data_IF_292392859620
#
_entry.id   IF_292392859620
#
_cell.length_a   1.000
_cell.length_b   1.000
_cell.length_c   1.000
_cell.angle_alpha   90.00
_cell.angle_beta   90.00
_cell.angle_gamma   90.00
#
_symmetry.space_group_name_H-M   'P 1'
#
loop_
_entity.id
_entity.type
_entity.pdbx_description
1 polymer ?
#
# COMPACT_ATOMS: atom_id res chain seq x y z
N UNK A 1 16.58 15.74 -2.88
CA UNK A 1 17.34 15.45 -1.72
C UNK A 1 16.99 13.91 -1.02
N UNK A 2 17.67 13.20 -0.93
CA UNK A 2 16.66 12.16 0.22
C UNK A 2 18.13 12.32 1.23
N UNK A 3 17.56 13.05 2.37
CA UNK A 3 18.46 12.71 3.41
C UNK A 3 17.92 12.02 4.64
N UNK A 4 19.04 11.32 5.28
CA UNK A 4 18.59 10.09 6.52
C UNK A 4 18.71 10.82 8.00
N UNK A 5 17.76 10.39 8.50
CA UNK A 5 17.87 11.01 9.43
C UNK A 5 17.76 9.59 10.99
N UNK A 6 17.17 8.51 10.45
CA UNK A 6 17.40 7.32 11.21
C UNK A 6 18.32 6.14 11.09
N UNK A 7 18.72 4.89 11.73
CA UNK A 7 19.64 4.11 11.85
C UNK A 7 19.39 3.72 12.91
N UNK A 8 18.49 2.16 12.02
CA UNK A 8 18.23 1.42 13.25
C UNK A 8 19.32 0.26 13.62
N UNK A 9 20.55 0.11 12.57
CA UNK A 9 21.07 -0.79 12.93
C UNK A 9 21.31 -1.99 11.54
N UNK A 10 21.48 -3.06 12.27
CA UNK A 10 21.59 -4.32 11.35
C UNK A 10 20.33 -5.14 11.57
N UNK A 11 19.65 -5.44 10.55
CA UNK A 11 18.06 -6.39 11.09
C UNK A 11 17.76 -7.32 10.15
N UNK A 12 16.90 -8.46 10.35
CA UNK A 12 17.00 -9.06 9.81
C UNK A 12 15.67 -9.25 9.01
N UNK A 13 15.20 -10.14 7.98
CA UNK A 13 13.96 -10.28 7.92
C UNK A 13 12.39 -10.25 8.97
N UNK A 14 11.83 -9.27 9.16
CA UNK A 14 11.09 -9.44 10.22
C UNK A 14 10.25 -10.69 10.07
N UNK A 15 9.18 -11.16 8.86
CA UNK A 15 8.06 -12.59 8.60
C UNK A 15 8.80 -13.17 8.45
N UNK A 16 10.59 -13.19 8.81
CA UNK A 16 10.74 -14.40 8.21
C UNK A 16 10.89 -15.62 9.05
N UNK A 17 10.22 -16.67 10.04
CA UNK A 17 10.24 -17.54 10.88
C UNK A 17 11.47 -18.51 10.40
N UNK A 18 12.94 -18.45 10.92
CA UNK A 18 13.75 -19.27 10.58
C UNK A 18 13.82 -20.80 11.10
N UNK A 19 14.02 -21.83 10.91
CA UNK A 19 14.36 -22.70 11.95
C UNK A 19 15.54 -22.80 12.09
N UNK A 20 15.87 -23.92 13.27
CA UNK A 20 17.29 -23.49 13.65
C UNK A 20 18.55 -23.89 12.54
N UNK A 21 18.24 -24.86 11.94
CA UNK A 21 19.01 -25.15 10.68
C UNK A 21 19.51 -24.10 9.72
N UNK A 22 18.50 -23.41 9.47
CA UNK A 22 19.06 -22.53 9.01
C UNK A 22 19.33 -20.84 9.94
N UNK A 23 19.80 -20.92 10.77
CA UNK A 23 20.06 -19.29 11.70
C UNK A 23 21.14 -18.83 10.67
N UNK A 24 22.21 -20.17 10.97
CA UNK A 24 23.33 -19.54 10.00
C UNK A 24 23.45 -18.91 8.85
N UNK A 25 22.65 -18.78 8.21
CA UNK A 25 22.04 -18.56 6.70
C UNK A 25 21.21 -17.23 6.75
N UNK A 26 20.99 -16.99 7.96
CA UNK A 26 20.11 -15.97 8.18
C UNK A 26 20.55 -14.36 7.12
N UNK A 27 19.78 -13.70 6.51
CA UNK A 27 20.02 -12.62 6.27
C UNK A 27 19.50 -11.39 6.74
N UNK A 28 20.55 -10.30 6.80
CA UNK A 28 20.67 -9.30 7.32
C UNK A 28 20.67 -8.03 6.38
N UNK A 29 20.25 -6.73 6.31
CA UNK A 29 20.35 -5.83 5.82
C UNK A 29 20.85 -4.55 6.94
N UNK A 30 20.97 -3.77 6.43
CA UNK A 30 21.07 -2.09 7.58
C UNK A 30 19.87 -1.44 7.53
N UNK A 31 19.00 -1.28 8.53
CA UNK A 31 17.81 -0.67 8.49
C UNK A 31 17.72 1.10 8.41
N UNK A 32 17.93 1.87 7.42
CA UNK A 32 18.07 3.06 7.09
C UNK A 32 16.95 4.42 6.95
N UNK A 33 16.37 5.02 7.40
CA UNK A 33 15.32 5.84 6.83
C UNK A 33 15.64 7.30 6.44
N UNK A 34 15.27 7.52 5.14
CA UNK A 34 15.56 8.50 4.24
C UNK A 34 13.98 9.28 4.25
N UNK A 35 14.32 11.04 4.47
CA UNK A 35 13.37 11.55 3.83
C UNK A 35 13.82 12.44 2.51
N UNK A 36 12.84 12.38 1.69
CA UNK A 36 13.46 13.54 0.36
C UNK A 36 12.57 14.64 0.34
N UNK A 37 13.34 15.92 0.10
CA UNK A 37 12.81 16.79 0.35
C UNK A 37 12.13 17.30 -1.15
N UNK A 38 12.37 16.33 -2.29
CA UNK A 38 11.40 16.96 -3.15
C UNK A 38 10.01 16.19 -3.22
N UNK A 39 9.91 15.33 -2.95
CA UNK A 39 8.37 14.57 -2.84
C UNK A 39 7.87 14.65 -1.57
N UNK A 40 8.51 14.68 -0.77
CA UNK A 40 8.30 14.74 1.05
C UNK A 40 8.01 13.42 1.21
N UNK A 41 8.49 12.23 0.79
CA UNK A 41 8.22 10.74 0.85
C UNK A 41 9.42 10.64 2.42
N UNK A 42 8.98 8.98 3.33
CA UNK A 42 9.70 8.75 4.03
C UNK A 42 10.16 7.11 3.81
N UNK A 43 11.01 6.94 3.33
CA UNK A 43 11.80 5.24 2.72
C UNK A 43 12.49 4.99 3.54
N UNK A 44 12.66 3.61 3.44
CA UNK A 44 13.91 2.81 4.14
C UNK A 44 14.78 3.22 2.85
N UNK A 45 15.84 3.36 3.43
CA UNK A 45 17.23 3.75 2.33
C UNK A 45 17.63 2.92 1.28
N UNK A 46 17.81 1.43 1.88
CA UNK A 46 18.13 0.45 1.26
C UNK A 46 17.04 -0.46 0.96
N UNK A 47 16.53 -1.06 -0.31
CA UNK A 47 15.53 -1.80 -0.40
C UNK A 47 15.89 -3.01 0.16
N UNK A 48 15.31 -4.21 0.65
CA UNK A 48 15.45 -5.53 0.78
C UNK A 48 14.82 -6.37 -0.61
N UNK A 49 15.33 -7.01 -1.42
CA UNK A 49 14.82 -7.79 -2.95
C UNK A 49 13.09 -8.16 -2.18
N UNK A 50 12.03 -7.73 -2.95
CA UNK A 50 10.61 -8.03 -2.41
C UNK A 50 10.45 -9.81 -2.81
N UNK A 51 11.56 -10.19 -3.39
CA UNK A 51 11.25 -11.81 -3.61
C UNK A 51 12.07 -12.79 -1.75
N UNK A 52 12.73 -12.32 -1.59
CA UNK A 52 13.23 -12.48 -0.23
C UNK A 52 11.97 -12.34 1.35
N UNK A 53 11.10 -11.41 1.17
CA UNK A 53 10.33 -11.34 1.62
C UNK A 53 8.81 -11.83 1.65
N UNK A 54 8.28 -11.47 0.26
CA UNK A 54 6.79 -12.00 -0.50
C UNK A 54 7.14 -13.47 -1.18
N UNK A 55 7.47 -14.43 -1.06
CA UNK A 55 7.38 -15.15 -1.47
C UNK A 55 6.11 -16.70 -0.83
N UNK A 56 6.48 -17.98 -1.22
CA UNK A 56 5.62 -18.81 -0.92
C UNK A 56 5.24 -19.53 0.62
N UNK A 57 6.87 -18.83 1.61
CA UNK A 57 6.62 -19.04 3.05
C UNK A 57 6.12 -17.71 4.01
N UNK A 58 5.62 -17.02 2.98
CA UNK A 58 4.93 -15.81 3.55
C UNK A 58 4.07 -16.29 4.56
N UNK A 59 4.47 -15.87 6.04
CA UNK A 59 3.16 -16.12 6.86
C UNK A 59 2.43 -15.42 7.83
N UNK A 60 2.16 -13.92 7.16
CA UNK A 60 1.15 -13.42 7.06
C UNK A 60 -0.36 -13.49 6.91
N UNK A 61 -0.82 -14.19 6.94
CA UNK A 61 -2.21 -14.54 6.85
C UNK A 61 -3.63 -13.31 7.85
N UNK A 62 -3.74 -12.75 6.64
CA UNK A 62 -5.25 -11.83 7.42
C UNK A 62 -6.48 -12.11 7.67
N UNK A 63 -6.81 -13.41 7.01
CA UNK A 63 -8.23 -13.82 7.60
C UNK A 63 -8.08 -14.56 8.94
N UNK A 64 -6.74 -14.92 9.60
CA UNK A 64 -6.78 -15.13 11.20
C UNK A 64 -7.41 -14.25 12.00
N UNK A 65 -7.30 -12.68 11.71
CA UNK A 65 -7.69 -11.78 12.56
C UNK A 65 -9.21 -11.63 11.96
N UNK A 66 -9.60 -11.45 13.02
CA UNK A 66 -11.87 -11.18 13.05
C UNK A 66 -11.67 -9.79 12.60
N UNK A 67 -11.07 -8.89 13.27
CA UNK A 67 -11.19 -7.67 13.06
C UNK A 67 -11.10 -6.84 11.84
N UNK A 68 -9.92 -7.72 11.22
CA UNK A 68 -9.35 -7.33 9.88
C UNK A 68 -10.28 -7.67 8.68
N UNK A 69 -10.65 -8.83 9.38
CA UNK A 69 -12.25 -9.71 8.05
C UNK A 69 -13.41 -8.60 8.09
N UNK A 70 -13.57 -8.44 9.12
CA UNK A 70 -15.15 -7.32 9.70
C UNK A 70 -14.50 -5.95 9.13
N UNK A 71 -13.38 -5.29 9.24
CA UNK A 71 -12.87 -4.11 8.43
C UNK A 71 -12.87 -4.36 6.92
N UNK A 72 -12.17 -4.96 6.35
CA UNK A 72 -12.40 -5.65 4.85
C UNK A 72 -13.81 -5.68 4.01
N UNK A 73 -14.66 -6.63 4.94
CA UNK A 73 -16.30 -6.84 4.52
C UNK A 73 -16.77 -5.46 4.51
N UNK A 74 -16.83 -4.79 5.68
CA UNK A 74 -17.30 -2.89 5.79
C UNK A 74 -17.07 -2.70 4.90
N UNK A 75 -15.70 -2.13 4.64
CA UNK A 75 -15.25 -1.16 3.48
C UNK A 75 -15.92 -1.97 1.80
N UNK A 76 -16.05 -2.96 1.91
CA UNK A 76 -16.65 -3.89 0.42
C UNK A 76 -17.57 -2.70 0.26
N UNK A 77 -18.25 -3.88 1.19
CA UNK A 77 -20.30 -2.93 1.05
C UNK A 77 -19.99 -1.38 1.07
N UNK A 78 -19.00 -0.33 1.80
CA UNK A 78 -18.98 0.83 1.74
C UNK A 78 -18.44 1.32 0.35
N UNK A 79 -17.72 0.70 -0.12
CA UNK A 79 -17.12 0.49 -1.47
C UNK A 79 -17.82 -0.07 -2.85
N UNK A 80 -18.76 -0.62 -2.84
CA UNK A 80 -20.28 -1.19 -3.54
C UNK A 80 -20.78 -0.24 -3.64
N UNK A 81 -21.82 0.32 -2.02
CA UNK A 81 -22.75 1.10 -2.56
C UNK A 81 -22.34 2.61 -2.96
N UNK A 82 -20.78 2.93 -2.85
CA UNK A 82 -20.95 4.25 -3.37
C UNK A 82 -20.10 4.71 -4.27
N UNK A 83 -19.90 3.17 -5.28
CA UNK A 83 -19.20 3.44 -6.41
C UNK A 83 -20.01 2.57 -7.35
N UNK A 84 -21.09 1.42 -6.72
CA UNK A 84 -21.13 0.25 -7.73
C UNK A 84 -20.33 -0.21 -8.74
N UNK A 85 -18.78 -0.98 -8.60
CA UNK A 85 -18.25 -1.17 -9.57
C UNK A 85 -18.16 -2.13 -10.09
N UNK A 86 -18.31 -2.35 -11.44
CA UNK A 86 -18.70 -3.65 -12.48
C UNK A 86 -17.54 -4.63 -12.21
N UNK A 87 -16.64 -4.09 -12.12
CA UNK A 87 -14.86 -4.73 -12.52
C UNK A 87 -13.90 -4.67 -11.55
N UNK A 88 -13.84 -5.06 -10.24
CA UNK A 88 -12.95 -4.99 -9.31
C UNK A 88 -11.31 -5.61 -9.31
N UNK A 89 -10.41 -5.04 -9.17
CA UNK A 89 -9.22 -5.23 -9.28
C UNK A 89 -8.82 -5.03 -7.53
N UNK A 90 -7.93 -6.33 -6.53
CA UNK A 90 -7.20 -5.69 -6.09
C UNK A 90 -6.12 -6.42 -5.93
N UNK A 91 -5.22 -5.40 -5.59
CA UNK A 91 -3.23 -5.36 -5.06
C UNK A 91 -3.20 -6.23 -3.71
N UNK A 92 -2.26 -7.01 -3.77
CA UNK A 92 -2.12 -7.59 -2.41
C UNK A 92 -2.94 -8.26 -2.13
N UNK A 93 -3.87 -8.84 -2.44
CA UNK A 93 -4.90 -9.60 -2.35
C UNK A 93 -4.88 -10.30 -0.97
N UNK A 94 -3.40 -11.27 -0.86
CA UNK A 94 -3.41 -11.81 0.47
C UNK A 94 -4.62 -13.22 0.36
N UNK A 95 -4.93 -13.89 1.40
CA UNK A 95 -5.77 -14.58 1.43
C UNK A 95 -7.55 -14.42 0.83
N UNK A 96 -7.51 -13.33 0.65
CA UNK A 96 -8.94 -12.77 -0.08
C UNK A 96 -9.96 -12.04 0.89
N UNK A 97 -9.73 -11.66 1.93
CA UNK A 97 -10.83 -11.25 2.88
C UNK A 97 -11.88 -9.75 2.09
N UNK A 98 -11.42 -9.45 1.41
CA UNK A 98 -11.42 -8.08 0.98
C UNK A 98 -12.25 -8.41 -1.13
N UNK A 99 -12.00 -9.16 -1.16
CA UNK A 99 -11.86 -9.67 -2.40
C UNK A 99 -13.55 -10.40 -2.42
N UNK A 100 -13.57 -11.67 -1.46
CA UNK A 100 -14.70 -12.27 -1.44
C UNK A 100 -15.78 -11.57 -1.07
N UNK A 101 -16.20 -10.63 -1.34
CA UNK A 101 -17.49 -9.52 -0.99
C UNK A 101 -17.89 -8.99 -2.55
N UNK A 102 -17.18 -9.64 -3.83
CA UNK A 102 -17.40 -9.75 -4.86
C UNK A 102 -17.59 -10.35 -6.02
N UNK A 103 -18.11 -10.28 -6.95
CA UNK A 103 -18.49 -11.52 -8.24
C UNK A 103 -16.94 -11.64 -8.56
N UNK A 104 -16.66 -13.18 -8.60
CA UNK A 104 -15.70 -13.53 -8.95
C UNK A 104 -15.51 -14.08 -10.73
N UNK A 105 -16.85 -13.38 -11.47
CA UNK A 105 -16.15 -13.38 -12.71
C UNK A 105 -15.87 -12.11 -13.33
N UNK A 106 -15.91 -10.82 -12.43
CA UNK A 106 -15.97 -9.42 -12.27
C UNK A 106 -14.56 -8.88 -11.75
N UNK A 107 -14.15 -9.68 -11.15
CA UNK A 107 -12.87 -9.61 -10.22
C UNK A 107 -11.57 -9.96 -10.68
N UNK A 108 -10.62 -10.01 -10.03
CA UNK A 108 -9.25 -9.86 -10.40
C UNK A 108 -8.52 -9.66 -9.31
N UNK A 109 -7.77 -10.74 -8.98
CA UNK A 109 -6.29 -10.63 -7.84
C UNK A 109 -4.66 -10.21 -8.36
N UNK A 110 -4.29 -9.71 -7.70
CA UNK A 110 -2.47 -9.85 -7.75
C UNK A 110 -2.12 -10.42 -6.61
N UNK A 111 -1.17 -11.28 -6.14
CA UNK A 111 -0.82 -11.65 -5.10
C UNK A 111 0.15 -12.49 -5.46
N UNK A 112 1.98 -11.63 -4.97
CA UNK A 112 2.88 -12.18 -5.17
C UNK A 112 3.41 -13.37 -4.76
N UNK A 113 3.15 -13.79 -3.42
CA UNK A 113 2.60 -14.72 -2.57
C UNK A 113 2.29 -15.96 -2.93
N UNK A 114 3.06 -17.13 -3.46
CA UNK A 114 2.02 -17.87 -4.59
C UNK A 114 1.14 -18.73 -3.06
N UNK A 115 1.42 -19.23 -2.01
CA UNK A 115 0.61 -19.86 -1.19
C UNK A 115 -0.72 -18.65 -1.14
N UNK A 116 -0.92 -17.96 -1.20
CA UNK A 116 -1.62 -16.98 -0.97
C UNK A 116 -2.95 -17.03 -2.67
N UNK A 117 -1.91 -16.79 -3.63
CA UNK A 117 -2.76 -17.28 -4.95
C UNK A 117 -3.30 -18.19 -5.29
N UNK A 118 -2.94 -19.32 -4.72
CA UNK A 118 -3.60 -20.59 -4.78
C UNK A 118 -5.01 -20.69 -3.87
N UNK A 119 -5.05 -19.64 -2.71
CA UNK A 119 -6.36 -19.82 -1.94
C UNK A 119 -7.22 -19.20 -2.54
N UNK A 120 -6.69 -17.67 -3.14
CA UNK A 120 -7.83 -17.06 -3.86
C UNK A 120 -8.09 -17.55 -5.28
N UNK A 121 -7.07 -18.27 -6.11
CA UNK A 121 -7.86 -18.95 -6.96
C UNK A 121 -8.38 -20.24 -6.83
N UNK A 122 -8.37 -20.74 -5.66
CA UNK A 122 -8.97 -21.74 -5.35
C UNK A 122 -10.40 -21.05 -5.27
N UNK A 123 -10.58 -20.39 -4.53
CA UNK A 123 -11.96 -19.50 -4.24
C UNK A 123 -12.79 -19.29 -5.63
N UNK A 124 -11.94 -19.34 -6.61
CA UNK A 124 -12.59 -19.07 -7.91
C UNK A 124 -12.57 -17.84 -8.37
N UNK A 125 -11.34 -17.01 -8.08
CA UNK A 125 -11.36 -15.61 -8.60
C UNK A 125 -10.02 -16.02 -9.27
N UNK A 126 -9.67 -15.15 -10.29
CA UNK A 126 -8.52 -15.10 -11.69
C UNK A 126 -7.01 -14.57 -10.49
N UNK A 127 -6.45 -15.39 -10.04
CA UNK A 127 -5.36 -14.40 -9.40
C UNK A 127 -3.91 -14.67 -9.77
N UNK A 128 -3.21 -13.53 -10.66
CA UNK A 128 -1.73 -13.19 -10.95
C UNK A 128 -0.99 -13.30 -9.81
N UNK A 129 0.11 -14.97 -9.73
CA UNK A 129 1.38 -14.82 -8.96
C UNK A 129 2.32 -13.84 -9.53
N UNK A 130 2.33 -12.65 -9.37
CA UNK A 130 3.18 -11.83 -9.73
C UNK A 130 3.35 -10.39 -9.01
N UNK A 131 4.03 -9.74 -9.19
CA UNK A 131 4.26 -8.32 -8.08
C UNK A 131 3.42 -7.21 -9.13
N UNK A 132 2.78 -6.38 -8.35
CA UNK A 132 1.89 -5.07 -9.60
C UNK A 132 3.29 -4.49 -10.25
N UNK A 133 2.78 -4.37 -11.25
CA UNK A 133 3.70 -3.43 -12.61
C UNK A 133 2.81 -3.26 -13.64
N UNK A 134 2.97 -1.99 -13.95
CA UNK A 134 2.75 -1.95 -15.60
C UNK A 134 2.60 -3.27 -16.44
N UNK A 135 3.97 -3.92 -16.99
CA UNK A 135 3.61 -5.23 -17.68
C UNK A 135 2.46 -6.07 -17.30
N UNK A 136 2.05 -6.47 -15.73
CA UNK A 136 1.32 -6.54 -15.42
C UNK A 136 0.02 -6.15 -16.02
N UNK A 137 -0.06 -5.11 -15.89
CA UNK A 137 -1.20 -3.76 -15.86
C UNK A 137 -1.92 -4.63 -17.64
N UNK A 138 -0.76 -4.30 -18.53
CA UNK A 138 -1.51 -4.17 -19.83
C UNK A 138 -2.14 -5.88 -19.70
N UNK A 139 -1.25 -6.76 -19.49
CA UNK A 139 -1.98 -8.13 -19.58
C UNK A 139 -3.24 -8.19 -19.08
N UNK A 140 -3.31 -7.60 -17.66
CA UNK A 140 -4.96 -7.78 -17.09
C UNK A 140 -5.52 -6.92 -18.14
N UNK A 141 -5.57 -5.65 -18.32
CA UNK A 141 -6.56 -4.96 -19.58
C UNK A 141 -6.75 -5.96 -20.43
N UNK A 142 -5.72 -6.60 -21.41
CA UNK A 142 -5.95 -7.54 -22.61
C UNK A 142 -6.76 -8.66 -22.25
N UNK A 143 -7.04 -9.14 -20.93
CA UNK A 143 -7.44 -10.01 -20.49
C UNK A 143 -9.51 -10.15 -19.93
N UNK A 144 -8.95 -8.71 -19.50
CA UNK A 144 -10.06 -8.56 -18.62
C UNK A 144 -10.87 -7.14 -18.89
N UNK A 145 -10.26 -6.52 -19.23
CA UNK A 145 -10.34 -4.89 -19.75
C UNK A 145 -10.33 -4.10 -18.37
N UNK A 146 -10.82 -2.66 -18.54
CA UNK A 146 -10.31 -1.86 -17.35
C UNK A 146 -11.51 -2.12 -16.58
N UNK A 147 -10.68 -1.85 -15.02
CA UNK A 147 -11.61 -1.76 -13.89
C UNK A 147 -12.48 -0.70 -13.49
N UNK A 148 -13.36 -0.40 -12.76
CA UNK A 148 -13.93 0.19 -12.15
C UNK A 148 -13.91 0.89 -10.63
N UNK A 149 -13.08 -0.31 -10.14
CA UNK A 149 -12.27 -0.18 -8.63
C UNK A 149 -10.94 -0.79 -8.94
N UNK A 150 -9.86 -0.42 -8.39
CA UNK A 150 -9.22 -1.09 -7.66
C UNK A 150 -8.85 -0.65 -6.19
N UNK A 151 -8.76 -1.87 -5.60
CA UNK A 151 -8.39 -1.61 -4.28
C UNK A 151 -7.13 -1.87 -3.68
N UNK A 152 -6.65 -1.86 -2.84
CA UNK A 152 -4.90 -2.27 -2.20
C UNK A 152 -5.26 -1.84 -0.77
N UNK A 153 -4.88 -3.06 -0.07
CA UNK A 153 -4.54 -2.29 1.25
C UNK A 153 -3.20 -2.61 1.80
N UNK A 154 -2.59 -1.97 3.03
CA UNK A 154 -1.31 -2.61 3.72
C UNK A 154 -0.39 -3.37 2.35
N UNK A 155 0.00 -2.75 1.07
CA UNK A 155 0.61 -3.06 0.21
C UNK A 155 1.41 -2.20 -0.96
N UNK A 156 0.78 -1.13 -0.65
CA UNK A 156 1.48 0.19 -1.35
C UNK A 156 2.47 0.43 -1.26
N UNK A 157 2.61 0.54 0.24
CA UNK A 157 3.62 0.78 1.31
C UNK A 157 5.21 0.05 1.00
N UNK A 158 4.79 -0.94 0.37
CA UNK A 158 5.91 -2.62 0.63
C UNK A 158 6.58 -2.74 -1.43
N UNK A 159 5.43 -1.70 -2.33
CA UNK A 159 5.93 -1.41 -3.47
C UNK A 159 7.25 -0.10 -3.77
N UNK A 160 8.49 -1.19 -4.40
CA UNK A 160 9.70 -0.12 -4.23
C UNK A 160 9.73 1.06 -5.18
N UNK A 161 8.72 0.82 -6.21
CA UNK A 161 8.82 1.69 -7.90
C UNK A 161 7.80 1.76 -7.68
N UNK A 162 7.20 3.10 -6.87
CA UNK A 162 6.06 3.94 -7.24
C UNK A 162 5.43 4.26 -8.22
N UNK A 163 6.38 4.60 -8.71
CA UNK A 163 6.48 5.83 -9.99
C UNK A 163 5.45 4.55 -11.28
N UNK A 164 6.17 3.42 -11.60
CA UNK A 164 5.82 2.18 -12.07
C UNK A 164 4.27 1.55 -11.47
N UNK A 165 4.11 1.57 -10.34
CA UNK A 165 2.82 0.98 -9.71
C UNK A 165 1.82 2.04 -9.98
N UNK A 166 1.80 3.22 -9.37
CA UNK A 166 0.67 4.52 -9.83
C UNK A 166 0.27 4.49 -11.57
N UNK A 167 1.21 4.44 -12.25
CA UNK A 167 1.15 4.29 -13.89
C UNK A 167 0.29 3.37 -14.00
N UNK A 168 1.00 2.22 -13.36
CA UNK A 168 0.40 0.73 -13.83
C UNK A 168 -1.29 0.98 -13.29
N UNK A 169 -1.73 1.34 -11.90
CA UNK A 169 -3.52 2.07 -11.55
C UNK A 169 -3.88 2.94 -12.84
N UNK A 170 -3.02 3.84 -13.09
CA UNK A 170 -3.94 4.49 -14.13
C UNK A 170 -4.00 4.00 -14.79
N UNK A 171 -3.20 3.13 -16.01
CA UNK A 171 -3.43 3.12 -17.07
C UNK A 171 -4.80 1.98 -16.76
N UNK A 172 -4.54 1.18 -15.91
CA UNK A 172 -5.80 0.25 -15.89
C UNK A 172 -7.50 0.17 -15.21
N UNK A 173 -7.02 1.82 -14.62
CA UNK A 173 -8.68 2.47 -14.26
C UNK A 173 -9.75 3.06 -15.93
N UNK A 174 -11.06 2.95 -15.65
CA UNK A 174 -11.48 3.57 -16.27
C UNK A 174 -11.68 4.96 -16.38
N UNK A 175 -12.09 5.76 -17.46
CA UNK A 175 -11.98 7.06 -17.15
C UNK A 175 -12.95 7.48 -15.69
N UNK A 176 -13.75 6.99 -15.34
CA UNK A 176 -14.62 6.92 -13.89
C UNK A 176 -14.29 6.11 -12.93
N UNK A 177 -12.88 5.51 -13.35
CA UNK A 177 -12.39 4.37 -12.25
C UNK A 177 -11.94 5.24 -10.90
N UNK A 178 -11.86 3.91 -9.88
CA UNK A 178 -11.42 5.10 -8.68
C UNK A 178 -10.28 4.13 -7.90
N UNK A 179 -9.52 4.34 -7.75
CA UNK A 179 -8.48 3.76 -6.73
C UNK A 179 -8.46 3.85 -5.18
N UNK A 180 -8.69 3.06 -4.44
CA UNK A 180 -8.86 3.00 -3.19
C UNK A 180 -7.62 2.04 -2.37
N UNK A 181 -7.06 3.02 -1.40
CA UNK A 181 -5.93 2.11 -0.96
C UNK A 181 -5.67 2.32 0.87
N UNK A 182 -5.04 1.80 1.42
CA UNK A 182 -5.35 1.92 2.88
C UNK A 182 -3.43 1.34 3.02
N UNK A 183 -2.90 2.35 4.14
CA UNK A 183 -1.61 2.40 4.08
C UNK A 183 -1.43 3.29 5.59
N UNK A 184 -0.55 2.54 6.28
CA UNK A 184 -0.24 2.91 7.98
C UNK A 184 0.28 4.76 7.38
N UNK A 185 -0.23 5.78 8.57
CA UNK A 185 -0.03 6.76 8.60
C UNK A 185 1.23 7.89 9.28
N UNK A 186 2.04 8.26 8.27
CA UNK A 186 3.16 8.79 8.85
C UNK A 186 3.05 9.57 9.54
N UNK A 187 2.02 10.43 10.00
CA UNK A 187 1.33 11.81 10.64
C UNK A 187 1.28 11.03 12.21
N UNK A 188 0.55 9.95 11.96
CA UNK A 188 -0.12 9.30 13.25
C UNK A 188 1.31 8.30 14.06
N UNK A 189 2.26 7.79 13.00
CA UNK A 189 3.07 7.14 13.76
C UNK A 189 4.42 8.64 14.14
N UNK A 190 4.69 9.40 13.60
CA UNK A 190 5.27 10.70 14.55
C UNK A 190 4.61 10.97 15.74
N UNK A 191 3.59 11.24 15.58
CA UNK A 191 3.30 11.63 17.12
C UNK A 191 3.33 10.94 17.71
N UNK A 192 2.91 9.38 17.62
CA UNK A 192 3.10 8.48 18.68
C UNK A 192 4.05 7.74 19.21
N UNK A 193 5.38 8.38 18.67
CA UNK A 193 6.62 8.27 18.66
C UNK A 193 6.65 7.00 18.14
N UNK A 194 5.53 5.74 17.42
CA UNK A 194 6.24 4.83 17.31
C UNK A 194 7.00 4.52 15.92
N UNK A 195 7.54 2.96 16.08
CA UNK A 195 9.04 2.97 15.65
C UNK A 195 8.56 1.48 14.59
N UNK A 196 7.45 0.95 15.35
CA UNK A 196 7.14 -0.65 14.87
C UNK A 196 5.94 -0.71 13.03
N UNK A 197 6.38 0.33 12.33
CA UNK A 197 5.93 0.42 11.09
C UNK A 197 7.17 0.69 10.40
N UNK A 198 8.30 1.27 10.88
CA UNK A 198 9.61 0.95 9.89
C UNK A 198 9.94 -0.63 10.35
N UNK A 199 10.47 -1.32 9.56
CA UNK A 199 10.91 -1.96 8.86
C UNK A 199 10.88 -2.74 7.57
N UNK A 200 11.34 -4.06 6.86
CA UNK A 200 11.78 -4.36 5.64
C UNK A 200 11.18 -4.22 4.72
N UNK A 201 9.49 -4.55 4.86
CA UNK A 201 8.23 -4.84 4.24
C UNK A 201 7.84 -3.27 3.69
N UNK A 202 7.83 -2.34 4.85
CA UNK A 202 7.52 -0.98 4.70
C UNK A 202 8.65 -0.33 3.57
N UNK A 203 8.89 -0.42 2.52
CA UNK A 203 9.49 0.37 1.65
C UNK A 203 9.31 1.61 1.61
N UNK A 204 8.48 2.34 2.00
CA UNK A 204 7.73 3.51 2.29
C UNK A 204 6.77 3.92 3.39
N UNK A 205 6.99 4.78 4.26
CA UNK A 205 5.76 5.56 5.26
C UNK A 205 4.98 6.24 4.89
N UNK A 206 3.69 6.31 4.49
CA UNK A 206 3.22 7.69 3.63
C UNK A 206 2.52 8.70 4.37
N UNK A 207 2.82 9.87 3.95
CA UNK A 207 2.10 11.40 4.42
C UNK A 207 0.94 11.31 2.90
N UNK A 208 -0.11 12.12 3.63
CA UNK A 208 -1.49 12.79 2.32
C UNK A 208 -0.24 13.44 1.90
N UNK A 209 0.81 14.56 2.25
CA UNK A 209 1.25 15.36 1.44
C UNK A 209 2.07 14.54 0.28
N UNK A 210 2.89 13.84 0.40
CA UNK A 210 3.94 12.68 -0.17
C UNK A 210 3.21 11.84 -1.29
N UNK A 211 2.05 11.62 -1.25
CA UNK A 211 1.08 10.99 -2.11
C UNK A 211 0.14 11.67 -2.54
N UNK A 212 0.09 12.82 -2.55
CA UNK A 212 -0.44 14.19 -3.28
C UNK A 212 0.74 14.21 -4.29
N UNK A 213 1.55 14.43 -3.82
CA UNK A 213 2.75 14.94 -4.88
C UNK A 213 2.87 13.94 -5.95
N UNK A 214 3.39 12.26 -5.45
CA UNK A 214 3.37 11.11 -6.08
C UNK A 214 2.53 10.73 -7.02
N UNK A 215 0.97 10.95 -6.68
CA UNK A 215 0.13 10.67 -7.50
C UNK A 215 -0.07 11.80 -8.49
N UNK A 216 -0.29 12.79 -7.75
CA UNK A 216 -0.49 13.64 -9.17
C UNK A 216 0.78 13.99 -10.21
N UNK A 217 2.09 13.61 -10.07
CA UNK A 217 3.37 13.55 -11.08
C UNK A 217 2.93 11.94 -11.78
N UNK A 218 2.16 11.04 -11.10
CA UNK A 218 1.89 10.14 -12.11
C UNK A 218 0.61 10.34 -13.37
N UNK A 219 -0.26 11.48 -13.17
CA UNK A 219 -1.54 11.82 -13.81
C UNK A 219 -2.66 11.02 -12.89
N UNK A 220 -2.68 11.15 -11.71
CA UNK A 220 -3.65 10.28 -10.47
C UNK A 220 -3.88 12.13 -9.50
N UNK A 221 -5.28 11.67 -9.06
CA UNK A 221 -5.36 12.62 -7.50
C UNK A 221 -6.40 12.35 -7.06
N UNK A 222 -5.98 12.67 -5.63
CA UNK A 222 -6.51 12.85 -4.22
C UNK A 222 -7.88 13.42 -4.59
N UNK A 223 -8.74 12.79 -3.91
CA UNK A 223 -10.20 13.26 -4.44
C UNK A 223 -11.01 12.92 -2.60
N UNK A 224 -10.86 12.29 -2.23
CA UNK A 224 -10.67 11.86 -0.39
C UNK A 224 -9.86 11.07 0.11
N UNK A 225 -10.27 11.60 1.70
CA UNK A 225 -9.38 10.92 2.25
C UNK A 225 -9.97 10.37 3.81
N UNK A 226 -10.00 9.22 4.09
CA UNK A 226 -10.78 8.71 5.59
C UNK A 226 -9.75 8.76 6.72
N UNK A 227 -9.48 9.01 7.97
CA UNK A 227 -8.62 8.63 8.75
C UNK A 227 -8.99 7.23 9.30
N UNK A 228 -7.86 6.31 9.69
CA UNK A 228 -8.40 4.86 10.04
C UNK A 228 -7.84 4.32 11.54
N UNK A 229 -8.48 4.03 12.51
CA UNK A 229 -7.77 3.44 13.85
C UNK A 229 -7.24 2.44 13.48
N UNK A 230 -7.19 1.48 12.52
CA UNK A 230 -6.21 0.31 12.36
C UNK A 230 -4.98 0.56 12.35
N UNK A 231 -3.78 -0.28 12.62
CA UNK A 231 -2.52 -0.13 11.92
C UNK A 231 -1.74 0.74 12.81
N UNK A 232 -2.62 1.60 14.52
CA UNK A 232 -1.88 2.43 14.78
C UNK A 232 -2.76 3.81 14.35
N UNK A 233 -3.02 3.76 13.30
CA UNK A 233 -3.79 4.76 12.39
C UNK A 233 -3.20 4.87 10.82
N UNK A 234 -4.83 4.29 10.04
CA UNK A 234 -3.98 4.11 8.59
C UNK A 234 -4.59 5.62 7.90
N UNK A 235 -4.31 5.66 6.75
CA UNK A 235 -5.12 6.79 5.87
C UNK A 235 -5.83 6.13 4.60
N UNK A 236 -7.26 5.93 4.40
CA UNK A 236 -7.50 5.14 2.95
C UNK A 236 -7.53 6.48 2.11
N UNK A 237 -7.16 6.42 1.11
CA UNK A 237 -7.08 7.03 -0.02
C UNK A 237 -7.88 6.98 -1.26
N UNK A 238 -8.83 7.90 -1.47
CA UNK A 238 -10.03 7.65 -2.59
C UNK A 238 -8.74 8.52 -3.63
N UNK A 239 -8.20 8.09 -4.56
CA UNK A 239 -7.60 8.58 -6.23
C UNK A 239 -7.99 8.11 -7.10
N UNK A 240 -8.19 9.06 -8.12
CA UNK A 240 -8.88 8.64 -9.54
C UNK A 240 -8.15 9.62 -10.84
N UNK A 241 -8.65 9.57 -12.00
CA UNK A 241 -7.53 10.01 -12.73
C UNK A 241 -7.38 12.03 -12.40
N UNK A 242 -6.36 12.51 -12.93
CA UNK A 242 -6.62 14.02 -12.71
C UNK A 242 -7.62 15.03 -13.43
N UNK A 243 -7.92 16.02 -12.58
CA UNK A 243 -9.41 16.51 -13.10
C UNK A 243 -10.29 15.33 -13.11
N UNK A 244 -10.98 14.62 -13.03
CA UNK A 244 -11.96 13.81 -13.18
C UNK A 244 -13.17 13.63 -11.83
N UNK A 245 -12.60 14.41 -10.98
CA UNK A 245 -12.98 14.47 -9.31
C UNK A 245 -12.63 15.79 -8.95
N UNK A 246 -13.89 16.35 -7.63
CA UNK A 246 -13.55 17.66 -7.04
C UNK A 246 -12.73 16.92 -5.65
N UNK A 247 -12.10 17.91 -5.38
CA UNK A 247 -10.82 17.65 -4.21
C UNK A 247 -12.04 18.05 -3.00
N UNK A 248 -12.17 17.06 -2.68
CA UNK A 248 -12.76 17.09 -0.95
C UNK A 248 -12.02 17.99 0.13
N UNK A 249 -13.24 18.43 1.18
CA UNK A 249 -12.37 19.18 2.34
C UNK A 249 -11.75 18.27 3.19
N UNK A 250 -12.04 16.82 3.14
CA UNK A 250 -10.71 16.09 3.89
C UNK A 250 -9.59 15.59 3.45
N UNK A 251 -9.45 15.95 2.50
CA UNK A 251 -7.74 15.81 1.67
C UNK A 251 -7.36 17.14 2.14
N UNK A 252 -7.92 18.59 2.33
CA UNK A 252 -7.23 20.11 2.61
C UNK A 252 -6.91 19.84 4.19
N UNK A 253 -7.83 19.46 4.14
CA UNK A 253 -7.56 19.31 6.19
C UNK A 253 -6.83 18.45 6.47
N UNK A 254 -6.44 17.20 5.59
CA UNK A 254 -4.93 16.37 6.24
C UNK A 254 -3.94 16.87 5.78
N UNK A 255 -3.99 17.86 4.65
CA UNK A 255 -2.84 18.40 4.23
C UNK A 255 -2.37 19.70 4.42
N UNK A 256 -3.77 20.20 5.88
CA UNK A 256 -3.29 21.50 6.37
C UNK A 256 -2.89 20.87 8.06
N UNK A 257 -3.03 19.60 8.69
CA UNK A 257 -2.31 19.16 9.50
C UNK A 257 -1.61 18.18 9.29
N UNK A 258 -1.23 18.00 8.45
CA UNK A 258 0.53 17.54 8.14
C UNK A 258 1.60 18.60 8.01
N UNK A 259 0.95 19.30 7.21
CA UNK A 259 1.80 21.11 7.47
C UNK A 259 1.85 21.81 8.86
N UNK A 260 0.73 22.30 9.20
CA UNK A 260 1.01 22.65 10.66
C UNK A 260 1.60 21.59 11.64
N UNK A 261 1.75 20.53 11.81
CA UNK A 261 2.94 18.71 12.21
C UNK A 261 3.98 19.60 11.95
N UNK A 262 4.42 19.59 10.92
CA UNK A 262 6.01 19.96 9.71
C UNK A 262 6.63 18.92 8.86
N UNK A 263 5.31 18.04 8.64
CA UNK A 263 5.88 16.76 7.88
C UNK A 263 6.89 17.20 6.49
N UNK A 264 6.78 18.20 5.81
CA UNK A 264 7.62 19.22 5.07
C UNK A 264 8.78 19.24 5.57
N UNK A 265 9.12 19.55 7.17
CA UNK A 265 10.50 19.52 7.78
C UNK A 265 11.24 18.88 8.18
N UNK A 266 12.86 18.40 7.51
CA UNK A 266 13.68 17.69 7.79
C UNK A 266 13.75 17.52 9.19
N UNK A 267 13.88 18.74 9.79
CA UNK A 267 13.96 19.14 11.22
C UNK A 267 12.94 18.32 12.16
N UNK A 268 11.67 17.62 11.78
CA UNK A 268 10.66 17.31 12.22
C UNK A 268 11.24 15.65 12.25
N UNK A 269 11.75 15.28 11.60
CA UNK A 269 12.34 13.72 11.17
C UNK A 269 13.82 14.03 12.05
N UNK A 270 14.14 14.76 12.62
CA UNK A 270 15.51 14.43 13.27
C UNK A 270 15.24 14.76 14.40
N UNK A 271 13.80 15.36 15.18
CA UNK A 271 13.25 15.31 16.34
C UNK A 271 12.67 13.96 17.12
N UNK A 272 12.14 13.24 16.21
CA UNK A 272 11.23 11.75 16.16
C UNK A 272 12.45 10.98 16.04
N UNK A 273 13.71 11.10 15.59
CA UNK A 273 15.09 9.67 15.98
C UNK A 273 15.64 10.31 17.06
N UNK A 274 15.62 11.23 18.01
CA UNK A 274 16.16 11.19 18.79
C UNK A 274 15.53 11.66 20.30
#
# INVERSE_FOLDING_TARGET
MKKEFLDLGRQPIANKFLKEDEFKDEFFFNLKVVFDEETKLVSIKDFVAPELMFNEDYAYNTSLSTPMVNHFKETAEMLNMKFKPRKVLEIGSNDGPFISNFSKVDSVCVEPCGNFAEVTNGMGYHTYDNFWTTDLSEKIISEHGYMDLIYSANCICHIQDLDDAFKAVKNTLTPSGVFVFEDPSLLRMLERGSYDQIYDEHAHVFSVTALNNILRKNGLQIFSVDNLSVHGGSNRIYACHLDSSTIGDSVKQNLKEEKDFGIEKFKTYQIFAN
#
